data_IF_250342624918
#
_entry.id   IF_250342624918
#
_cell.length_a   1.000
_cell.length_b   1.000
_cell.length_c   1.000
_cell.angle_alpha   90.00
_cell.angle_beta   90.00
_cell.angle_gamma   90.00
#
_symmetry.space_group_name_H-M   'P 1'
#
loop_
_entity.id
_entity.type
_entity.pdbx_description
1 polymer ?
#
# COMPACT_ATOMS: atom_id res chain seq x y z
N UNK A 1 22.87 19.10 -10.85
CA UNK A 1 23.51 17.47 -10.59
C UNK A 1 22.39 16.39 -10.37
N UNK A 2 21.43 15.89 -11.02
CA UNK A 2 20.36 15.51 -10.61
C UNK A 2 20.65 14.41 -9.92
N UNK A 3 20.86 14.76 -8.44
CA UNK A 3 21.01 13.42 -7.21
C UNK A 3 20.60 12.28 -7.72
N UNK A 4 21.27 11.58 -8.05
CA UNK A 4 21.01 9.80 -7.96
C UNK A 4 20.95 9.12 -6.74
N UNK A 5 20.75 10.29 -5.81
CA UNK A 5 20.07 9.24 -4.07
C UNK A 5 19.19 10.12 -3.95
N UNK A 6 18.41 11.20 -4.82
CA UNK A 6 16.82 11.50 -3.95
C UNK A 6 15.63 10.34 -4.64
N UNK A 7 14.93 9.82 -3.54
CA UNK A 7 13.80 9.20 -3.68
C UNK A 7 12.82 9.84 -4.40
N UNK A 8 12.35 9.15 -5.87
CA UNK A 8 10.73 9.65 -6.18
C UNK A 8 9.74 9.67 -5.14
N UNK A 9 9.21 10.44 -4.67
CA UNK A 9 8.14 10.48 -3.49
C UNK A 9 6.97 10.13 -4.52
N UNK A 10 6.49 11.34 -5.66
CA UNK A 10 5.87 11.26 -6.30
C UNK A 10 5.40 9.43 -7.07
N UNK A 11 6.51 9.13 -7.28
CA UNK A 11 6.22 7.27 -7.53
C UNK A 11 5.82 6.81 -6.73
N UNK A 12 6.55 6.90 -5.56
CA UNK A 12 5.92 5.68 -3.97
C UNK A 12 4.63 6.13 -3.52
N UNK A 13 4.24 7.76 -3.76
CA UNK A 13 3.19 7.69 -3.32
C UNK A 13 1.95 7.31 -4.66
N UNK A 14 2.28 7.40 -5.72
CA UNK A 14 1.76 6.35 -6.76
C UNK A 14 1.10 4.85 -6.43
N UNK A 15 2.52 4.86 -6.16
CA UNK A 15 2.52 3.04 -6.09
C UNK A 15 1.55 2.53 -4.74
N UNK A 16 2.05 3.24 -4.33
CA UNK A 16 0.78 3.18 -2.15
C UNK A 16 -0.53 3.16 -2.97
N UNK A 17 -1.08 4.02 -3.61
CA UNK A 17 -2.24 4.39 -3.91
C UNK A 17 -2.71 3.15 -4.95
N UNK A 18 -1.79 2.64 -5.67
CA UNK A 18 -1.94 1.45 -7.02
C UNK A 18 -2.28 0.22 -6.16
N UNK A 19 -1.66 0.60 -4.91
CA UNK A 19 -2.01 -1.22 -3.83
C UNK A 19 -3.82 -1.05 -2.91
N UNK A 20 -3.84 0.24 -3.15
CA UNK A 20 -5.40 0.58 -2.45
C UNK A 20 -6.33 0.20 -3.31
N UNK A 21 -5.74 0.29 -4.40
CA UNK A 21 -6.73 0.07 -5.57
C UNK A 21 -6.74 -1.66 -5.79
N UNK A 22 -5.94 -2.06 -5.51
CA UNK A 22 -5.91 -3.30 -6.05
C UNK A 22 -6.65 -4.43 -4.66
N UNK A 23 -6.51 -3.43 -3.65
CA UNK A 23 -6.90 -3.86 -2.34
C UNK A 23 -8.46 -3.85 -2.25
N UNK A 24 -8.99 -2.71 -2.71
CA UNK A 24 -10.53 -2.26 -3.10
C UNK A 24 -10.92 -3.89 -4.38
N UNK A 25 -9.92 -3.53 -5.40
CA UNK A 25 -10.87 -4.83 -6.02
C UNK A 25 -10.98 -5.92 -5.85
N UNK A 26 -10.02 -6.47 -5.24
CA UNK A 26 -9.73 -7.74 -4.43
C UNK A 26 -11.22 -8.03 -3.15
N UNK A 27 -11.33 -7.14 -2.44
CA UNK A 27 -12.46 -7.39 -1.48
C UNK A 27 -13.97 -7.19 -2.76
N UNK A 28 -14.09 -6.50 -3.93
CA UNK A 28 -14.85 -6.59 -4.09
C UNK A 28 -15.42 -7.47 -5.41
N UNK A 29 -14.22 -8.87 -6.13
CA UNK A 29 -14.02 -9.61 -6.70
C UNK A 29 -14.83 -10.89 -5.80
N UNK A 30 -15.63 -10.62 -4.87
CA UNK A 30 -15.91 -11.85 -3.78
C UNK A 30 -17.35 -12.38 -3.27
N UNK A 31 -18.12 -11.61 -4.09
CA UNK A 31 -19.52 -12.13 -4.04
C UNK A 31 -19.97 -13.16 -4.41
N UNK A 32 -19.78 -14.25 -3.53
CA UNK A 32 -20.08 -15.78 -4.18
C UNK A 32 -21.80 -15.58 -5.35
N UNK A 33 -21.38 -15.72 -6.42
CA UNK A 33 -22.72 -15.52 -7.15
C UNK A 33 -23.45 -16.81 -6.64
N UNK A 34 -24.69 -16.60 -6.09
CA UNK A 34 -25.67 -17.12 -5.46
C UNK A 34 -25.93 -18.45 -6.13
N UNK A 35 -25.57 -19.55 -5.42
CA UNK A 35 -25.14 -21.36 -6.15
C UNK A 35 -26.44 -21.78 -6.84
N UNK A 36 -26.90 -21.56 -7.95
CA UNK A 36 -27.92 -22.24 -8.53
C UNK A 36 -27.42 -23.97 -8.90
N UNK A 37 -27.83 -23.83 -7.59
CA UNK A 37 -27.53 -25.85 -7.29
C UNK A 37 -28.38 -26.31 -6.39
N UNK A 38 -29.00 -27.29 -6.55
CA UNK A 38 -29.60 -28.02 -5.34
C UNK A 38 -29.14 -28.24 -4.40
N UNK A 39 -29.21 -27.89 -3.09
CA UNK A 39 -28.69 -28.13 -2.14
C UNK A 39 -28.01 -29.42 -1.29
N UNK A 40 -28.44 -30.81 -2.58
CA UNK A 40 -28.30 -31.88 -2.35
C UNK A 40 -26.75 -32.57 -3.20
N UNK A 41 -26.24 -31.62 -4.08
CA UNK A 41 -25.20 -32.33 -4.37
C UNK A 41 -23.73 -31.68 -3.97
N UNK A 42 -23.31 -32.89 -3.68
CA UNK A 42 -21.59 -32.95 -2.97
C UNK A 42 -20.92 -31.73 -3.59
N UNK A 43 -20.86 -31.82 -5.37
CA UNK A 43 -19.97 -31.24 -5.87
C UNK A 43 -20.50 -29.30 -6.00
N UNK A 44 -22.34 -29.13 -5.53
CA UNK A 44 -22.02 -27.95 -5.23
C UNK A 44 -21.81 -27.31 -3.90
N UNK A 45 -21.57 -28.46 -2.67
CA UNK A 45 -20.98 -28.27 -1.40
C UNK A 45 -19.41 -27.80 -1.92
N UNK A 46 -18.73 -28.54 -2.33
CA UNK A 46 -17.27 -28.18 -2.91
C UNK A 46 -16.63 -26.67 -3.01
N UNK A 47 -17.65 -26.70 -4.19
CA UNK A 47 -17.84 -25.46 -5.08
C UNK A 47 -18.13 -24.01 -3.96
N UNK A 48 -18.95 -24.29 -3.37
CA UNK A 48 -18.95 -23.43 -2.09
C UNK A 48 -17.95 -23.09 -1.22
N UNK A 49 -17.45 -24.39 -0.73
CA UNK A 49 -16.01 -24.05 0.05
C UNK A 49 -15.11 -23.75 -0.44
N UNK A 50 -14.69 -23.80 -1.68
CA UNK A 50 -13.85 -23.22 -2.82
C UNK A 50 -13.62 -21.63 -2.74
N UNK A 51 -15.38 -21.40 -3.08
CA UNK A 51 -15.82 -19.99 -3.41
C UNK A 51 -15.33 -19.14 -1.44
N UNK A 52 -15.40 -19.82 -0.60
CA UNK A 52 -15.26 -19.38 1.04
C UNK A 52 -13.61 -19.10 1.00
N UNK A 53 -12.90 -20.17 0.50
CA UNK A 53 -11.52 -20.51 0.36
C UNK A 53 -10.86 -19.14 -0.08
N UNK A 54 -11.23 -18.70 -1.23
CA UNK A 54 -10.48 -17.84 -2.40
C UNK A 54 -10.94 -16.64 -1.79
N UNK A 55 -12.26 -16.59 -1.18
CA UNK A 55 -13.27 -15.11 0.07
C UNK A 55 -12.10 -15.23 0.82
N UNK A 56 -11.80 -15.66 1.97
CA UNK A 56 -10.69 -15.34 3.24
C UNK A 56 -9.71 -15.39 2.72
N UNK A 57 -8.75 -15.93 1.43
CA UNK A 57 -7.64 -15.75 0.35
C UNK A 57 -7.55 -14.07 0.21
N UNK A 58 -8.38 -13.90 -0.29
CA UNK A 58 -8.40 -12.23 -0.90
C UNK A 58 -8.52 -11.26 -0.11
N UNK A 59 -9.39 -11.34 1.09
CA UNK A 59 -9.14 -10.77 2.32
C UNK A 59 -8.22 -10.07 3.10
N UNK A 60 -7.38 -11.43 2.95
CA UNK A 60 -6.40 -11.20 4.14
C UNK A 60 -5.14 -10.94 2.60
N UNK A 61 -5.05 -11.06 1.33
CA UNK A 61 -4.20 -9.96 0.58
C UNK A 61 -4.55 -8.95 0.74
N UNK A 62 -5.75 -8.21 0.71
CA UNK A 62 -6.30 -6.84 1.00
C UNK A 62 -6.16 -5.96 2.17
N UNK A 63 -5.72 -7.10 2.96
CA UNK A 63 -5.03 -6.09 3.99
C UNK A 63 -4.05 -6.24 4.25
N UNK A 64 -2.94 -7.15 3.06
CA UNK A 64 -1.24 -6.54 3.57
C UNK A 64 -1.05 -5.59 2.44
N UNK A 65 -1.73 -5.48 1.86
CA UNK A 65 -1.61 -4.32 0.42
C UNK A 65 -1.89 -3.08 1.26
N UNK A 66 -3.10 -2.87 1.58
CA UNK A 66 -3.36 -1.97 2.54
C UNK A 66 -2.29 -1.36 3.70
N UNK A 67 -1.72 -2.53 4.50
CA UNK A 67 -0.76 -2.13 5.68
C UNK A 67 0.40 -1.73 4.58
N UNK A 68 0.48 -2.50 3.59
CA UNK A 68 1.97 -1.85 2.33
C UNK A 68 1.27 -1.03 2.33
N UNK A 69 0.73 -0.26 2.08
CA UNK A 69 0.62 1.19 1.50
C UNK A 69 0.79 2.39 2.69
N UNK A 70 0.31 1.60 3.58
CA UNK A 70 0.20 2.40 5.14
C UNK A 70 1.86 2.95 5.57
N UNK A 71 2.51 2.01 5.48
CA UNK A 71 4.02 1.92 5.79
C UNK A 71 4.86 2.90 4.69
N UNK A 72 4.59 2.52 3.25
CA UNK A 72 4.80 3.46 2.49
C UNK A 72 4.67 4.64 2.56
N UNK A 73 3.67 4.99 3.02
CA UNK A 73 3.29 6.51 2.99
C UNK A 73 4.01 7.25 4.58
N UNK A 74 3.84 6.51 5.04
CA UNK A 74 4.34 6.77 6.40
C UNK A 74 6.20 7.09 6.21
N UNK A 75 6.80 6.28 5.22
CA UNK A 75 8.03 6.43 4.86
C UNK A 75 8.50 7.54 4.35
N UNK A 76 7.67 7.67 2.87
CA UNK A 76 7.69 8.96 2.38
C UNK A 76 7.57 10.40 3.29
N UNK A 77 6.51 10.25 3.96
CA UNK A 77 6.55 11.65 5.44
C UNK A 77 7.74 11.24 6.17
N UNK A 78 8.11 10.18 6.97
CA UNK A 78 9.28 10.57 7.38
C UNK A 78 10.67 11.40 6.36
N UNK A 79 10.95 10.73 5.45
CA UNK A 79 11.37 11.51 4.62
C UNK A 79 11.80 12.41 4.27
N UNK A 80 10.48 12.89 3.17
CA UNK A 80 10.07 14.35 3.38
C UNK A 80 10.79 15.49 4.41
N UNK A 81 10.16 15.08 5.80
CA UNK A 81 10.65 15.67 7.32
C UNK A 81 12.55 15.55 7.11
N UNK A 82 13.04 14.56 6.72
CA UNK A 82 14.09 14.51 6.78
C UNK A 82 14.69 14.88 6.14
N UNK A 83 14.47 14.99 4.60
CA UNK A 83 14.89 16.17 3.70
C UNK A 83 14.97 17.30 3.82
N UNK A 84 13.81 18.05 4.69
CA UNK A 84 13.33 19.43 4.91
C UNK A 84 14.28 19.52 6.28
N UNK A 85 14.96 18.65 7.45
CA UNK A 85 15.75 19.44 8.73
C UNK A 85 16.74 19.00 8.10
N UNK A 86 17.58 18.11 7.26
CA UNK A 86 19.03 18.46 6.58
C UNK A 86 19.04 19.65 6.18
N UNK A 87 18.02 19.79 4.85
CA UNK A 87 18.46 21.40 4.16
C UNK A 87 18.52 22.78 5.14
N UNK A 88 17.68 22.55 6.25
CA UNK A 88 18.01 23.57 7.49
C UNK A 88 19.27 23.68 8.27
N UNK A 89 19.92 22.00 8.09
CA UNK A 89 20.93 21.95 8.67
C UNK A 89 22.03 22.64 8.48
N UNK A 90 22.25 22.56 6.59
CA UNK A 90 23.22 22.66 5.62
C UNK A 90 23.35 24.14 5.68
N UNK A 91 22.02 24.71 5.57
CA UNK A 91 21.57 26.48 5.86
C UNK A 91 22.37 27.10 6.90
N UNK A 92 22.03 26.22 7.89
CA UNK A 92 22.71 26.35 9.45
C UNK A 92 24.19 26.63 9.67
N UNK A 93 24.98 25.92 8.79
CA UNK A 93 26.71 25.75 8.97
C UNK A 93 27.19 26.47 7.47
N UNK A 94 26.13 26.79 6.54
CA UNK A 94 26.54 27.49 5.30
C UNK A 94 26.82 29.32 5.48
N UNK A 95 25.89 29.51 6.55
CA UNK A 95 25.73 30.86 7.27
C UNK A 95 26.70 31.40 8.92
N UNK A 96 28.23 30.76 8.34
CA UNK A 96 28.81 30.98 9.81
C UNK A 96 28.35 32.58 10.47
N UNK A 97 27.86 32.67 10.77
CA UNK A 97 27.99 34.34 12.30
C UNK A 97 29.45 34.38 12.66
N UNK A 98 30.30 35.28 11.99
CA UNK A 98 31.87 35.36 12.11
C UNK A 98 31.02 36.52 13.24
N UNK A 99 30.97 36.32 14.27
CA UNK A 99 30.95 38.02 15.43
C UNK A 99 32.11 38.70 15.55
N UNK A 100 32.92 38.74 14.54
CA UNK A 100 34.49 40.25 14.95
C UNK A 100 33.78 40.90 16.24
#
# INVERSE_FOLDING_TARGET
MDSVLHVDTAGVRAMAGRWQVLAGDLRSGGEPGRGVGLACQPSAAAVAAGHADVTAGTTVLAARLVAGAARVALADTRYAANEAHSTAALVGVADPVIVV
#
